data_IF_361102290007
#
_entry.id   IF_361102290007
#
_cell.length_a   1.000
_cell.length_b   1.000
_cell.length_c   1.000
_cell.angle_alpha   90.00
_cell.angle_beta   90.00
_cell.angle_gamma   90.00
#
_symmetry.space_group_name_H-M   'P 1'
#
loop_
_entity.id
_entity.type
_entity.pdbx_description
1 polymer ?
#
# COMPACT_ATOMS: atom_id res chain seq x y z
N UNK A 1 12.12 7.12 18.34
CA UNK A 1 12.53 6.23 17.91
C UNK A 1 12.53 6.08 16.27
N UNK A 2 13.23 6.92 15.50
CA UNK A 2 13.11 6.05 13.84
C UNK A 2 13.28 4.60 13.86
N UNK A 3 12.51 3.64 13.11
CA UNK A 3 13.18 2.28 12.82
C UNK A 3 13.96 2.41 12.17
N UNK A 4 15.12 1.78 11.76
CA UNK A 4 15.77 1.59 11.17
C UNK A 4 15.73 -0.02 10.41
N UNK A 5 15.63 0.30 8.88
CA UNK A 5 15.41 -0.72 8.25
C UNK A 5 16.52 -2.45 8.80
N UNK A 6 17.45 -2.10 8.75
CA UNK A 6 18.71 -2.78 9.37
C UNK A 6 18.21 -3.28 10.98
N UNK A 7 17.41 -3.04 11.64
CA UNK A 7 16.92 -3.56 12.96
C UNK A 7 15.79 -4.23 13.12
N UNK A 8 15.07 -4.25 11.63
CA UNK A 8 13.69 -5.30 11.57
C UNK A 8 14.25 -6.64 11.45
N UNK A 9 13.23 -7.84 12.38
CA UNK A 9 13.27 -8.72 12.32
C UNK A 9 13.47 -9.47 10.96
N UNK A 10 14.10 -10.23 10.39
CA UNK A 10 14.47 -10.79 8.65
C UNK A 10 12.80 -11.56 8.39
N UNK A 11 11.94 -12.11 9.31
CA UNK A 11 11.02 -12.85 9.01
C UNK A 11 10.16 -11.74 8.80
N UNK A 12 10.26 -10.91 9.14
CA UNK A 12 9.20 -9.59 8.30
C UNK A 12 9.85 -8.96 7.39
N UNK A 13 10.92 -9.73 6.20
CA UNK A 13 11.26 -8.87 5.32
C UNK A 13 11.19 -10.36 4.38
N UNK A 14 10.16 -10.39 4.29
CA UNK A 14 10.00 -11.33 3.02
C UNK A 14 9.08 -10.74 2.05
N UNK A 15 9.86 -9.43 1.26
CA UNK A 15 10.10 -9.27 0.02
C UNK A 15 9.19 -9.55 -0.80
N UNK A 16 8.13 -10.23 -1.33
CA UNK A 16 7.51 -11.01 -2.52
C UNK A 16 7.20 -9.90 -3.04
N UNK A 17 8.16 -9.27 -4.24
CA UNK A 17 7.79 -7.95 -5.15
C UNK A 17 7.66 -8.99 -6.86
N UNK A 18 6.08 -9.22 -7.01
CA UNK A 18 5.90 -9.61 -8.34
C UNK A 18 6.15 -8.49 -9.53
N UNK A 19 6.71 -8.40 -10.58
CA UNK A 19 7.04 -7.76 -11.93
C UNK A 19 5.77 -7.99 -13.01
N UNK A 20 5.12 -6.67 -12.84
CA UNK A 20 4.11 -7.07 -13.92
C UNK A 20 4.30 -6.05 -15.26
N UNK A 21 4.44 -6.55 -16.73
CA UNK A 21 5.13 -5.60 -17.33
C UNK A 21 6.12 -3.84 -16.80
N UNK A 22 7.26 -5.07 -15.84
CA UNK A 22 8.19 -3.75 -15.80
C UNK A 22 7.44 -2.87 -14.40
N UNK A 23 6.33 -2.83 -13.90
CA UNK A 23 5.78 -2.32 -12.67
C UNK A 23 5.80 -3.46 -11.44
N UNK A 24 6.50 -2.97 -10.52
CA UNK A 24 6.90 -4.13 -9.26
C UNK A 24 5.61 -3.59 -8.51
N UNK A 25 5.10 -4.75 -7.76
CA UNK A 25 4.45 -4.93 -7.06
C UNK A 25 4.95 -5.29 -5.43
N UNK A 26 4.32 -4.95 -4.75
CA UNK A 26 4.46 -5.36 -3.08
C UNK A 26 3.13 -6.03 -2.32
N UNK A 27 3.19 -6.84 -1.38
CA UNK A 27 2.49 -7.25 -0.17
C UNK A 27 2.81 -6.98 1.02
N UNK A 28 2.09 -6.69 1.97
CA UNK A 28 2.72 -6.04 2.99
C UNK A 28 1.43 -6.25 3.84
N UNK A 29 1.54 -6.75 5.52
CA UNK A 29 0.83 -6.50 6.05
C UNK A 29 1.32 -5.34 7.74
N UNK A 30 1.08 -4.26 7.92
CA UNK A 30 1.51 -3.33 8.71
C UNK A 30 1.31 -3.29 10.13
N UNK A 31 0.40 -4.59 10.52
CA UNK A 31 -0.31 -4.53 11.85
C UNK A 31 -0.46 -3.33 12.65
N UNK A 32 -1.03 -2.72 11.95
CA UNK A 32 -1.75 -1.56 12.58
C UNK A 32 -0.42 -0.44 13.14
N UNK A 33 0.61 -0.75 12.54
CA UNK A 33 1.96 0.12 12.87
C UNK A 33 2.17 1.26 12.30
N UNK A 34 2.47 2.28 12.85
CA UNK A 34 2.75 3.47 12.29
C UNK A 34 4.29 3.30 11.94
N UNK A 35 4.80 2.91 12.54
CA UNK A 35 6.54 2.72 11.70
C UNK A 35 6.80 1.92 10.75
N UNK A 36 5.78 0.63 10.56
CA UNK A 36 5.55 0.23 9.39
C UNK A 36 5.16 0.75 8.02
N UNK A 37 4.21 1.46 8.15
CA UNK A 37 3.38 2.44 7.91
C UNK A 37 4.48 3.48 6.76
N UNK A 38 5.10 3.93 7.63
CA UNK A 38 6.64 5.14 7.40
C UNK A 38 7.57 4.78 6.56
N UNK A 39 7.71 3.31 7.36
CA UNK A 39 8.68 2.33 5.90
C UNK A 39 8.18 1.80 4.43
N UNK A 40 7.02 1.44 4.41
CA UNK A 40 6.50 1.29 3.11
C UNK A 40 6.31 2.28 2.33
N UNK A 41 5.84 3.83 2.83
CA UNK A 41 5.96 5.30 2.26
C UNK A 41 7.29 5.30 1.76
N UNK A 42 8.43 4.77 2.48
CA UNK A 42 9.59 5.11 1.83
C UNK A 42 10.29 4.10 0.61
N UNK A 43 9.73 2.86 0.96
CA UNK A 43 10.04 2.01 0.10
C UNK A 43 9.45 2.62 -1.18
N UNK A 44 8.19 2.46 -0.88
CA UNK A 44 6.86 3.46 -2.45
C UNK A 44 7.75 4.77 -3.11
N UNK A 45 8.74 5.54 -2.01
CA UNK A 45 9.00 6.38 -2.82
C UNK A 45 10.56 6.01 -3.34
N UNK A 46 11.62 5.12 -2.59
CA UNK A 46 12.75 5.41 -3.21
C UNK A 46 13.04 3.90 -4.39
N UNK A 47 12.44 2.96 -4.12
CA UNK A 47 12.50 1.28 -4.58
C UNK A 47 11.33 1.64 -5.72
N UNK A 48 10.85 2.63 -6.57
CA UNK A 48 10.40 2.36 -7.50
C UNK A 48 9.23 1.61 -7.75
N UNK A 49 8.00 1.30 -6.89
CA UNK A 49 7.20 0.52 -6.41
C UNK A 49 6.13 0.92 -7.09
N UNK A 50 5.00 0.08 -7.90
CA UNK A 50 4.24 0.81 -8.81
C UNK A 50 3.03 0.69 -7.63
N UNK A 51 3.04 -0.65 -7.10
CA UNK A 51 1.68 -0.35 -6.15
C UNK A 51 1.96 -1.28 -5.01
N UNK A 52 1.72 -0.97 -4.00
CA UNK A 52 1.85 -2.11 -2.66
C UNK A 52 0.14 -2.29 -1.95
N UNK A 53 -0.25 -3.66 -1.95
CA UNK A 53 -1.24 -4.25 -1.22
C UNK A 53 -0.55 -3.98 0.51
N UNK A 54 -1.73 -3.22 0.97
CA UNK A 54 -1.56 -3.04 3.08
C UNK A 54 -2.51 -3.80 2.87
N UNK A 55 -2.23 -4.87 4.03
CA UNK A 55 -3.18 -5.35 5.28
C UNK A 55 -3.17 -4.43 6.39
N UNK A 56 -3.75 -4.92 7.29
CA UNK A 56 -4.01 -3.91 8.62
C UNK A 56 -3.27 -2.79 8.65
N UNK A 57 -3.62 -1.77 7.75
CA UNK A 57 -3.31 -0.17 7.70
C UNK A 57 -3.17 0.31 9.21
N UNK A 58 -2.53 1.18 9.58
CA UNK A 58 -2.03 2.25 10.56
C UNK A 58 -3.67 3.48 10.10
N UNK A 59 -4.30 3.00 11.01
CA UNK A 59 -5.95 3.88 11.37
C UNK A 59 -5.32 4.99 12.25
N UNK A 60 -5.85 6.02 12.44
CA UNK A 60 -5.90 7.04 13.20
C UNK A 60 -7.99 7.92 13.12
N UNK A 61 -8.49 8.31 13.96
CA UNK A 61 -9.39 9.01 13.67
C UNK A 61 -10.37 8.52 12.69
N UNK A 62 -10.59 7.15 12.32
CA UNK A 62 -11.13 6.88 10.44
C UNK A 62 -10.04 7.06 9.50
N UNK A 63 -9.16 7.27 9.61
CA UNK A 63 -8.72 7.42 8.60
C UNK A 63 -7.27 6.98 8.16
N UNK A 64 -6.24 6.29 7.39
CA UNK A 64 -5.73 5.29 7.04
C UNK A 64 -4.84 6.28 6.43
N UNK A 65 -3.39 6.50 7.56
CA UNK A 65 -2.52 7.67 7.79
C UNK A 65 -0.61 6.99 7.56
N UNK A 66 0.53 7.63 7.53
CA UNK A 66 1.34 7.39 7.56
C UNK A 66 1.41 6.82 5.71
N UNK A 67 1.03 6.61 4.90
CA UNK A 67 1.24 6.33 3.78
C UNK A 67 1.01 7.51 2.56
N UNK A 68 1.16 8.50 3.06
CA UNK A 68 1.00 9.52 2.12
C UNK A 68 2.08 10.04 1.35
N UNK A 69 2.05 10.33 -0.08
CA UNK A 69 3.55 10.31 -0.80
C UNK A 69 2.83 11.25 -1.62
N UNK A 70 3.60 12.18 -2.52
CA UNK A 70 3.40 12.92 -3.22
C UNK A 70 3.26 12.60 -5.01
N UNK A 71 3.82 11.18 -4.86
CA UNK A 71 3.29 10.51 -5.88
C UNK A 71 3.29 9.55 -6.52
N UNK A 72 1.87 9.03 -4.93
CA UNK A 72 0.73 7.80 -5.20
C UNK A 72 -0.52 8.53 -4.62
N UNK A 73 -1.64 7.78 -4.67
CA UNK A 73 -2.45 7.53 -4.07
C UNK A 73 -2.96 6.28 -3.48
N UNK A 74 -3.54 6.28 -2.31
CA UNK A 74 -4.00 5.32 -1.13
C UNK A 74 -5.33 5.10 -1.22
N UNK A 75 -5.90 3.91 -1.63
CA UNK A 75 -7.41 3.12 -1.88
C UNK A 75 -7.87 2.27 -0.85
N UNK A 76 -8.61 3.21 -0.57
CA UNK A 76 -9.11 2.25 0.84
C UNK A 76 -11.09 2.56 0.71
N UNK A 77 -11.82 1.76 1.39
CA UNK A 77 -13.31 2.14 1.59
C UNK A 77 -13.07 3.08 2.28
N UNK A 78 -13.74 4.17 2.36
CA UNK A 78 -14.24 5.71 2.89
C UNK A 78 -14.76 5.88 4.21
N UNK A 79 -16.27 4.10 3.62
CA UNK A 79 -17.57 3.93 4.53
C UNK A 79 -17.00 3.41 5.86
N UNK A 80 -16.18 3.08 6.13
CA UNK A 80 -15.98 2.26 6.96
C UNK A 80 -14.87 3.16 8.37
N UNK A 81 -14.98 2.59 9.17
CA UNK A 81 -13.97 3.11 10.48
C UNK A 81 -13.08 2.89 10.61
N UNK A 82 -12.86 1.43 10.46
CA UNK A 82 -11.65 0.87 10.84
C UNK A 82 -11.26 -0.19 9.74
N UNK A 83 -10.70 0.73 8.11
CA UNK A 83 -10.52 -0.57 6.91
C UNK A 83 -9.20 -1.16 7.42
N UNK A 84 -9.42 -2.54 6.60
CA UNK A 84 -8.49 -3.72 7.37
C UNK A 84 -7.48 -4.44 5.74
N UNK A 85 -8.09 -3.40 4.80
CA UNK A 85 -7.21 -3.39 3.53
C UNK A 85 -7.05 -1.88 2.66
N UNK A 86 -6.02 -1.45 1.65
CA UNK A 86 -5.85 -0.65 1.59
C UNK A 86 -4.38 -0.91 0.37
N UNK A 87 -4.53 0.09 -0.88
CA UNK A 87 -3.56 0.06 -2.01
C UNK A 87 -3.14 1.16 -2.40
N UNK A 88 -1.52 1.31 -1.82
CA UNK A 88 -0.85 2.37 -2.13
C UNK A 88 -0.50 2.29 -3.59
N UNK A 89 -0.97 3.23 -4.57
CA UNK A 89 -0.57 3.14 -6.22
C UNK A 89 0.07 4.43 -6.63
N UNK A 90 1.07 4.11 -8.02
CA UNK A 90 1.78 5.70 -8.00
C UNK A 90 0.70 6.37 -8.99
N UNK A 91 0.89 7.53 -9.35
CA UNK A 91 -0.54 8.59 -10.01
C UNK A 91 0.34 8.57 -11.53
N UNK A 92 0.99 7.76 -11.79
CA UNK A 92 1.39 7.41 -13.47
C UNK A 92 0.42 6.10 -13.90
N UNK A 93 0.19 5.30 -12.69
CA UNK A 93 -0.64 4.19 -13.35
C UNK A 93 -1.65 4.32 -13.57
N UNK A 94 -2.80 4.03 -14.09
CA UNK A 94 -4.35 4.01 -14.65
C UNK A 94 -4.98 2.78 -14.36
N UNK A 95 -5.87 3.25 -13.52
CA UNK A 95 -6.73 2.32 -12.46
C UNK A 95 -8.03 2.65 -12.31
N UNK A 96 -8.99 1.65 -12.25
CA UNK A 96 -10.32 2.12 -12.15
C UNK A 96 -10.83 1.39 -10.55
N UNK A 97 -11.08 1.87 -9.60
CA UNK A 97 -11.92 1.09 -8.68
C UNK A 97 -13.21 0.73 -9.26
N UNK A 98 -13.09 -0.73 -8.70
CA UNK A 98 -15.11 -1.52 -8.44
C UNK A 98 -15.52 -1.38 -7.38
N UNK A 99 -15.91 -0.47 -7.13
CA UNK A 99 -16.77 0.01 -6.03
C UNK A 99 -17.69 -0.35 -5.17
N UNK A 100 -18.45 -1.12 -5.90
CA UNK A 100 -19.30 -1.67 -5.98
C UNK A 100 -19.07 -3.48 -4.91
N UNK A 101 -18.15 -4.07 -4.96
CA UNK A 101 -16.96 -5.06 -3.87
C UNK A 101 -16.24 -4.20 -2.75
N UNK A 102 -15.88 -2.93 -3.15
CA UNK A 102 -15.20 -2.61 -1.76
C UNK A 102 -15.99 -2.56 -0.38
N UNK A 103 -15.27 -3.22 0.40
CA UNK A 103 -15.59 -3.92 1.79
C UNK A 103 -14.31 -3.14 2.89
N UNK A 104 -14.90 -3.32 4.12
CA UNK A 104 -13.40 -3.26 5.27
C UNK A 104 -12.51 -4.19 4.93
N UNK A 105 -12.52 -5.19 4.16
CA UNK A 105 -11.70 -6.42 4.03
C UNK A 105 -10.94 -6.24 2.71
N UNK A 106 -11.39 -5.61 1.58
CA UNK A 106 -11.17 -5.90 0.52
C UNK A 106 -11.32 -4.59 -0.74
N UNK A 107 -10.42 -4.57 -1.05
CA UNK A 107 -10.24 -2.83 -2.15
C UNK A 107 -9.76 -3.78 -3.85
N UNK A 108 -11.19 -4.02 -4.71
CA UNK A 108 -10.83 -4.21 -5.74
C UNK A 108 -10.88 -2.91 -6.49
N UNK A 109 -9.17 -3.31 -7.24
CA UNK A 109 -8.97 -1.86 -8.41
C UNK A 109 -8.18 -2.83 -9.82
N UNK A 110 -9.02 -2.75 -10.67
CA UNK A 110 -8.57 -2.92 -12.29
C UNK A 110 -7.40 -1.96 -12.51
N UNK A 111 -6.20 -2.53 -12.92
CA UNK A 111 -4.92 -1.97 -13.52
C UNK A 111 -4.95 -1.96 -14.66
N UNK A 112 -4.90 -0.84 -15.05
CA UNK A 112 -4.20 -1.05 -16.75
C UNK A 112 -2.67 -0.57 -17.21
N UNK A 113 -2.21 -1.71 -17.66
CA UNK A 113 -1.10 -1.86 -17.51
C UNK A 113 -0.92 -1.70 -19.36
N UNK A 114 -0.31 -0.56 -19.23
CA UNK A 114 0.47 -0.16 -21.21
C UNK A 114 1.50 -1.20 -21.55
N UNK A 115 0.91 -2.11 -22.35
CA UNK A 115 1.89 -3.11 -23.16
C UNK A 115 2.18 -2.08 -24.20
N UNK A 116 3.44 -1.07 -24.36
CA UNK A 116 4.05 -0.26 -25.17
C UNK A 116 4.04 -1.36 -26.30
#
# INVERSE_FOLDING_TARGET
>A
PCYSWDKMDKKQKHKVTNTINGTRVAQVNVHHAKGASSVVSRMFAHDALGMVLIQEPWINRGAVLGLASKDGKVIWDTRVDKPRACILIRSNIKYVCISEYLTRDLVPVRVRVDTG
#
